data_IF_535317560969
#
_entry.id   IF_535317560969
#
_cell.length_a   1.000
_cell.length_b   1.000
_cell.length_c   1.000
_cell.angle_alpha   90.00
_cell.angle_beta   90.00
_cell.angle_gamma   90.00
#
_symmetry.space_group_name_H-M   'P 1'
#
loop_
_entity.id
_entity.type
_entity.pdbx_description
1 polymer ?
#
# COMPACT_ATOMS: atom_id res chain seq x y z
N UNK A 1 5.58 -9.98 0.91
CA UNK A 1 6.15 -9.88 1.90
C UNK A 1 7.98 -10.11 1.58
N UNK A 2 8.73 -11.07 0.59
CA UNK A 2 9.46 -11.08 0.40
C UNK A 2 9.83 -9.94 -0.59
N UNK A 3 8.82 -9.90 -1.92
CA UNK A 3 8.95 -8.46 -2.34
C UNK A 3 9.22 -7.47 -1.82
N UNK A 4 8.62 -7.03 -0.85
CA UNK A 4 8.37 -6.03 -0.26
C UNK A 4 10.27 -5.88 0.25
N UNK A 5 10.85 -6.94 0.85
CA UNK A 5 12.20 -6.72 1.68
C UNK A 5 13.17 -6.76 0.28
N UNK A 6 12.83 -7.33 -0.66
CA UNK A 6 13.81 -7.05 -1.56
C UNK A 6 13.63 -5.69 -2.43
N UNK A 7 12.54 -5.17 -2.51
CA UNK A 7 12.44 -3.28 -3.43
C UNK A 7 12.85 -2.49 -2.10
N UNK A 8 12.93 -2.78 -1.04
CA UNK A 8 12.58 -1.87 -0.09
C UNK A 8 13.51 -2.16 1.27
N UNK A 9 14.54 -2.87 1.05
CA UNK A 9 15.16 -3.74 2.57
C UNK A 9 15.18 -2.28 3.99
N UNK A 10 15.21 -1.27 3.50
CA UNK A 10 15.64 -0.25 4.70
C UNK A 10 14.03 -0.52 5.23
N UNK A 11 12.63 -0.83 4.95
CA UNK A 11 11.20 -0.39 5.15
C UNK A 11 11.02 -2.03 5.70
N UNK A 12 10.32 -1.69 6.74
CA UNK A 12 10.05 -2.71 7.71
C UNK A 12 8.65 -2.43 8.21
N UNK A 13 8.02 -3.55 8.54
CA UNK A 13 6.57 -3.70 9.23
C UNK A 13 6.62 -3.58 10.39
N UNK A 14 5.47 -2.38 10.76
CA UNK A 14 5.35 -1.98 11.84
C UNK A 14 4.34 -2.54 12.99
N UNK A 15 2.87 -2.37 12.47
CA UNK A 15 2.04 -3.36 13.22
C UNK A 15 0.62 -2.72 12.09
N UNK A 16 -0.37 -3.32 12.20
CA UNK A 16 -1.76 -3.18 11.67
C UNK A 16 -2.65 -2.42 12.54
N UNK A 17 -3.27 -1.28 12.66
CA UNK A 17 -4.05 -0.18 13.79
C UNK A 17 -4.99 -0.25 12.76
N UNK A 18 -6.36 -0.01 12.89
CA UNK A 18 -7.78 0.89 12.93
C UNK A 18 -6.58 1.89 12.91
N UNK A 19 -7.74 2.81 11.51
CA UNK A 19 -7.66 4.35 11.02
C UNK A 19 -7.86 5.30 12.38
N UNK A 20 -7.31 6.10 12.50
CA UNK A 20 -7.76 7.22 13.91
C UNK A 20 -9.08 7.96 13.23
N UNK A 21 -8.87 8.09 11.70
CA UNK A 21 -10.72 9.11 11.49
C UNK A 21 -11.24 8.02 10.85
N UNK A 22 -11.23 7.23 10.49
CA UNK A 22 -12.14 5.89 9.85
C UNK A 22 -12.52 4.39 10.81
N UNK A 23 -12.64 4.06 11.71
CA UNK A 23 -12.66 2.78 12.29
C UNK A 23 -12.47 1.41 11.56
N UNK A 24 -13.25 1.72 10.53
CA UNK A 24 -13.91 1.11 9.00
C UNK A 24 -12.65 0.66 8.31
N UNK A 25 -11.56 1.47 8.33
CA UNK A 25 -10.51 1.54 7.88
C UNK A 25 -9.02 1.21 8.48
N UNK A 26 -7.90 0.05 8.15
CA UNK A 26 -7.09 -0.43 8.34
C UNK A 26 -5.90 0.03 7.93
N UNK A 27 -5.25 0.16 8.96
CA UNK A 27 -3.69 0.85 8.45
C UNK A 27 -2.44 -0.17 8.46
N UNK A 28 -1.59 -0.45 7.40
CA UNK A 28 -0.78 -1.30 7.58
C UNK A 28 0.24 -0.53 7.55
N UNK A 29 1.41 -0.38 9.07
CA UNK A 29 2.46 0.83 9.06
C UNK A 29 3.50 0.27 9.05
N UNK A 30 4.20 0.80 8.22
CA UNK A 30 5.75 0.63 8.16
C UNK A 30 6.87 1.68 8.38
N UNK A 31 7.56 1.27 8.60
CA UNK A 31 8.62 2.27 8.89
C UNK A 31 9.06 3.06 7.57
N UNK A 32 9.62 4.73 8.11
CA UNK A 32 9.88 5.53 7.04
C UNK A 32 11.17 4.86 5.97
N UNK A 33 11.22 5.30 5.03
CA UNK A 33 12.06 4.74 3.64
C UNK A 33 13.07 6.26 4.18
N UNK A 34 14.28 5.33 3.37
CA UNK A 34 15.49 6.39 3.63
C UNK A 34 15.70 7.79 3.03
N UNK A 35 14.87 8.26 2.23
CA UNK A 35 14.60 9.37 1.73
C UNK A 35 12.96 9.49 0.90
N UNK A 36 13.13 10.61 0.96
CA UNK A 36 11.33 11.48 -0.48
C UNK A 36 11.00 10.70 -1.75
N UNK A 37 12.18 10.11 -2.22
CA UNK A 37 12.30 9.41 -4.05
C UNK A 37 11.54 8.39 -3.19
N UNK A 38 11.67 7.52 -2.24
CA UNK A 38 11.47 6.16 -1.66
C UNK A 38 10.67 6.22 -1.26
N UNK A 39 9.72 7.40 -0.65
CA UNK A 39 8.68 7.41 -0.25
C UNK A 39 7.47 6.94 -1.20
N UNK A 40 7.75 7.76 -2.31
CA UNK A 40 6.99 7.91 -3.57
C UNK A 40 6.92 6.58 -4.44
N UNK A 41 8.17 6.07 -4.55
CA UNK A 41 8.28 4.43 -4.94
C UNK A 41 7.52 3.52 -3.73
N UNK A 42 7.27 3.97 -2.83
CA UNK A 42 7.02 2.67 -1.87
C UNK A 42 5.37 2.69 -1.91
N UNK A 43 4.85 3.94 -2.36
CA UNK A 43 3.15 4.45 -2.07
C UNK A 43 2.75 3.87 -3.86
N UNK A 44 4.05 3.93 -4.60
CA UNK A 44 3.38 3.35 -6.10
C UNK A 44 3.26 1.54 -5.99
N UNK A 45 4.14 1.24 -5.58
CA UNK A 45 3.87 -0.21 -5.11
C UNK A 45 3.16 -0.71 -4.39
N UNK A 46 2.60 -0.01 -3.44
CA UNK A 46 1.76 -0.08 -2.23
C UNK A 46 0.56 -0.43 -3.19
N UNK A 47 0.44 1.03 -3.69
CA UNK A 47 -0.68 1.03 -4.94
C UNK A 47 -1.44 0.02 -5.75
N UNK A 48 -0.54 -0.72 -6.35
CA UNK A 48 -0.99 -1.56 -6.94
C UNK A 48 -1.21 -3.01 -6.32
N UNK A 49 -0.27 -3.39 -5.29
CA UNK A 49 -0.60 -4.41 -4.43
C UNK A 49 -2.15 -4.08 -3.65
N UNK A 50 -2.26 -2.87 -3.59
CA UNK A 50 -3.91 -3.14 -2.45
C UNK A 50 -4.82 -3.34 -3.86
N UNK A 51 -4.90 -2.71 -5.01
CA UNK A 51 -5.76 -2.84 -5.89
C UNK A 51 -5.56 -4.36 -5.92
N UNK A 52 -4.65 -4.71 -6.39
CA UNK A 52 -4.81 -6.33 -6.80
C UNK A 52 -5.11 -7.42 -5.48
N UNK A 53 -5.63 -6.70 -4.03
CA UNK A 53 -6.11 -7.32 -3.18
C UNK A 53 -7.47 -6.81 -3.45
N UNK A 54 -7.82 -5.62 -3.53
CA UNK A 54 -9.57 -5.68 -3.89
C UNK A 54 -9.82 -6.38 -4.89
N UNK A 55 -9.16 -6.46 -5.71
CA UNK A 55 -9.93 -7.71 -7.50
C UNK A 55 -9.75 -9.00 -6.48
N UNK A 56 -8.82 -9.32 -5.55
CA UNK A 56 -9.04 -10.90 -5.17
C UNK A 56 -10.54 -10.86 -4.00
N UNK A 57 -10.71 -9.55 -3.47
CA UNK A 57 -11.95 -9.73 -2.73
C UNK A 57 -13.27 -9.31 -3.48
N UNK A 58 -13.17 -9.69 -5.08
CA UNK A 58 -13.69 -9.30 -5.94
C UNK A 58 -14.59 -8.13 -6.72
N UNK A 59 -13.71 -6.54 -5.77
CA UNK A 59 -14.39 -5.45 -6.05
C UNK A 59 -13.84 -5.08 -7.18
N UNK A 60 -14.22 -5.70 -8.60
CA UNK A 60 -14.13 -4.95 -9.67
C UNK A 60 -13.83 -4.14 -10.12
N UNK A 61 -12.63 -3.28 -10.38
CA UNK A 61 -12.55 -1.63 -10.76
C UNK A 61 -12.13 -0.99 -12.35
N UNK A 62 -12.68 -0.66 -12.34
CA UNK A 62 -12.68 -0.28 -14.24
C UNK A 62 -12.56 1.39 -14.21
N UNK A 63 -11.14 1.67 -15.12
CA UNK A 63 -11.09 3.11 -15.44
C UNK A 63 -11.94 3.12 -16.69
N UNK A 64 -12.59 4.30 -16.82
CA UNK A 64 -13.38 4.25 -17.88
C UNK A 64 -13.59 5.84 -18.56
N UNK A 65 -12.59 6.06 -19.47
CA UNK A 65 -12.64 7.21 -19.71
C UNK A 65 -14.20 8.02 -20.70
N UNK A 66 -14.35 8.80 -19.97
CA UNK A 66 -15.41 9.58 -20.96
C UNK A 66 -15.04 11.23 -21.82
N UNK A 67 -15.98 11.37 -23.12
CA UNK A 67 -15.75 12.43 -23.64
C UNK A 67 -16.60 13.25 -23.48
#
# INVERSE_FOLDING_TARGET
>A
MEELAEKFPDVRFADITESPENPDDLWINVTEPENEDREIELTEFFGDRTTDILMDYRYHIFVMPIR
#
